data_IF_933520209808
#
_entry.id   IF_933520209808
#
_cell.length_a   1.000
_cell.length_b   1.000
_cell.length_c   1.000
_cell.angle_alpha   90.00
_cell.angle_beta   90.00
_cell.angle_gamma   90.00
#
_symmetry.space_group_name_H-M   'P 1'
#
loop_
_entity.id
_entity.type
_entity.pdbx_description
1 polymer ?
#
# COMPACT_ATOMS: atom_id res chain seq x y z
N UNK A 1 -11.47 4.51 -18.21
CA UNK A 1 -9.87 3.53 -18.20
C UNK A 1 -8.45 4.62 -18.28
N UNK A 2 -7.98 5.75 -17.31
CA UNK A 2 -7.10 6.68 -18.21
C UNK A 2 -6.46 6.84 -17.04
N UNK A 3 -5.74 6.19 -16.45
CA UNK A 3 -4.85 6.84 -15.49
C UNK A 3 -3.17 6.29 -15.55
N UNK A 4 -3.17 6.04 -16.67
CA UNK A 4 -1.37 5.79 -16.43
C UNK A 4 -1.01 6.71 -17.83
N UNK A 5 -0.47 8.05 -17.45
CA UNK A 5 0.25 8.59 -18.82
C UNK A 5 0.86 9.99 -17.98
N UNK A 6 1.35 10.04 -16.48
CA UNK A 6 2.41 11.03 -16.03
C UNK A 6 3.42 9.98 -14.94
N UNK A 7 4.42 9.67 -15.20
CA UNK A 7 5.62 9.34 -14.89
C UNK A 7 5.61 9.71 -13.32
N UNK A 8 5.53 10.78 -12.90
CA UNK A 8 5.83 11.37 -11.41
C UNK A 8 4.62 11.49 -10.78
N UNK A 9 3.49 11.28 -10.99
CA UNK A 9 2.44 10.94 -9.91
C UNK A 9 1.91 9.89 -9.42
N UNK A 10 2.09 8.74 -10.55
CA UNK A 10 0.99 7.20 -10.05
C UNK A 10 2.02 6.75 -8.93
N UNK A 11 3.40 7.09 -8.46
CA UNK A 11 4.27 6.40 -7.61
C UNK A 11 3.23 7.21 -6.37
N UNK A 12 2.78 8.26 -5.76
CA UNK A 12 2.52 8.58 -4.71
C UNK A 12 1.00 8.47 -4.27
N UNK A 13 0.34 8.53 -5.25
CA UNK A 13 -1.04 8.03 -5.61
C UNK A 13 -1.06 6.75 -5.11
N UNK A 14 -0.24 5.54 -5.75
CA UNK A 14 -0.02 4.63 -5.78
C UNK A 14 0.26 3.71 -3.97
N UNK A 15 0.94 4.73 -3.61
CA UNK A 15 1.14 4.57 -1.67
C UNK A 15 0.12 5.41 -1.23
N UNK A 16 -0.68 6.08 -1.36
CA UNK A 16 -1.83 6.80 -1.00
C UNK A 16 -2.49 5.63 -0.98
N UNK A 17 -3.03 5.51 -2.33
CA UNK A 17 -4.17 4.28 -2.73
C UNK A 17 -4.17 2.83 -1.83
N UNK A 18 -2.54 2.34 -1.60
CA UNK A 18 -2.87 0.95 -0.74
C UNK A 18 -2.86 1.23 0.55
N UNK A 19 -2.69 2.41 1.00
CA UNK A 19 -2.82 2.70 2.89
C UNK A 19 -4.68 2.43 2.74
N UNK A 20 -5.21 3.34 1.94
CA UNK A 20 -6.73 3.55 1.63
C UNK A 20 -7.41 2.38 1.68
N UNK A 21 -6.57 1.49 0.72
CA UNK A 21 -6.91 -0.64 0.73
C UNK A 21 -6.34 -1.49 1.98
N UNK A 22 -5.58 -0.96 2.47
CA UNK A 22 -5.45 -1.85 3.77
C UNK A 22 -6.11 -1.10 5.18
N UNK A 23 -6.46 -0.30 5.23
CA UNK A 23 -7.20 0.76 6.01
C UNK A 23 -8.51 0.01 6.25
N UNK A 24 -9.23 0.15 4.44
CA UNK A 24 -10.46 -0.64 4.48
C UNK A 24 -10.69 -2.29 4.32
N UNK A 25 -9.54 -2.69 4.90
CA UNK A 25 -8.99 -4.39 4.95
C UNK A 25 -9.69 -4.60 3.76
N UNK A 26 -9.55 -3.94 2.89
CA UNK A 26 -9.80 -4.46 1.37
C UNK A 26 -8.31 -5.15 0.41
N UNK A 27 -8.73 -7.12 1.05
CA UNK A 27 -7.02 -7.55 0.43
C UNK A 27 -7.50 -7.54 -1.60
N UNK A 28 -8.34 -7.39 -1.98
CA UNK A 28 -8.47 -7.50 -3.40
C UNK A 28 -7.56 -6.38 -4.16
N UNK A 29 -7.92 -5.28 -3.22
CA UNK A 29 -7.70 -4.01 -3.71
C UNK A 29 -6.03 -4.00 -3.55
N UNK A 30 -5.59 -4.23 -2.42
CA UNK A 30 -4.01 -4.05 -2.18
C UNK A 30 -3.59 -5.06 -3.41
N UNK A 31 -3.96 -6.35 -3.66
CA UNK A 31 -3.26 -7.24 -4.49
C UNK A 31 -3.22 -6.56 -5.82
N UNK A 32 -4.76 -6.12 -6.38
CA UNK A 32 -4.19 -5.40 -7.82
C UNK A 32 -3.41 -4.25 -7.66
N UNK A 33 -3.13 -3.36 -7.15
CA UNK A 33 -2.71 -2.36 -6.64
C UNK A 33 -0.70 -2.76 -6.20
N UNK A 34 -0.75 -3.59 -5.61
CA UNK A 34 0.94 -4.43 -5.77
C UNK A 34 1.14 -4.99 -7.18
N UNK A 35 0.15 -5.39 -7.71
CA UNK A 35 0.44 -6.20 -9.24
C UNK A 35 0.79 -5.10 -10.40
N UNK A 36 0.20 -3.54 -9.80
CA UNK A 36 0.32 -2.40 -10.79
C UNK A 36 1.50 -1.60 -10.55
N UNK A 37 2.66 -2.25 -9.72
CA UNK A 37 3.94 -2.21 -8.84
C UNK A 37 3.82 -1.04 -8.08
N UNK A 38 2.86 -0.82 -7.32
CA UNK A 38 2.59 0.31 -6.07
C UNK A 38 3.51 -0.05 -4.81
N UNK A 39 4.30 1.23 -4.52
CA UNK A 39 5.83 1.09 -3.49
C UNK A 39 4.92 0.57 -2.49
N UNK A 40 5.18 0.05 -1.99
CA UNK A 40 4.79 -0.51 -0.05
C UNK A 40 5.36 0.26 0.95
N UNK A 41 6.82 0.98 0.30
CA UNK A 41 7.45 1.63 2.11
C UNK A 41 7.89 3.23 1.72
N UNK A 42 6.81 3.56 1.03
CA UNK A 42 6.78 4.67 0.62
C UNK A 42 6.67 5.92 1.74
N UNK A 43 8.12 6.55 1.78
CA UNK A 43 7.29 7.62 3.06
C UNK A 43 6.95 8.76 2.01
N UNK A 44 5.98 9.45 2.57
CA UNK A 44 5.01 10.76 1.89
C UNK A 44 5.94 11.67 2.90
N UNK A 45 5.66 12.90 2.69
CA UNK A 45 5.95 14.23 2.39
C UNK A 45 5.02 14.70 4.36
N UNK A 46 5.72 15.14 5.21
CA UNK A 46 5.38 15.47 6.12
C UNK A 46 5.10 14.32 7.12
N UNK A 47 5.92 13.67 7.07
CA UNK A 47 6.02 12.24 8.14
C UNK A 47 4.61 11.49 8.35
N UNK A 48 3.91 10.95 6.80
CA UNK A 48 2.58 10.46 7.10
C UNK A 48 3.87 9.26 6.25
N UNK A 49 4.18 8.41 7.30
CA UNK A 49 4.32 6.54 7.08
C UNK A 49 2.87 6.15 6.49
N UNK A 50 3.20 5.71 5.38
CA UNK A 50 2.64 4.62 4.64
C UNK A 50 2.41 3.23 5.59
N UNK A 51 1.45 2.91 6.67
CA UNK A 51 2.47 1.71 7.03
C UNK A 51 0.95 0.78 6.91
N UNK A 52 0.67 0.28 5.90
CA UNK A 52 -0.05 -1.02 5.52
C UNK A 52 -0.07 -1.81 6.09
N UNK A 53 0.73 -2.26 6.70
CA UNK A 53 1.18 -3.63 7.38
C UNK A 53 0.34 -3.67 8.97
N UNK A 54 0.84 -1.84 9.15
CA UNK A 54 -0.19 -1.45 10.89
C UNK A 54 -1.43 -1.48 10.48
N UNK A 55 -2.12 -1.11 9.72
CA UNK A 55 -3.69 -0.93 9.42
C UNK A 55 -4.08 -2.55 9.23
N UNK A 56 -3.09 -3.20 8.43
CA UNK A 56 -3.65 -4.96 8.28
C UNK A 56 -3.21 -5.71 9.82
N UNK A 57 -2.78 -5.39 10.30
CA UNK A 57 -2.38 -5.97 11.76
C UNK A 57 -3.49 -4.78 12.88
N UNK A 58 -3.65 -3.87 12.57
CA UNK A 58 -5.23 -3.53 13.70
C UNK A 58 -6.88 -4.01 13.00
N UNK A 59 -6.51 -4.26 11.92
CA UNK A 59 -7.82 -5.35 11.06
C UNK A 59 -8.16 -6.50 11.44
N UNK A 60 -7.32 -7.26 12.33
CA UNK A 60 -6.32 -8.19 12.91
C UNK A 60 -6.51 -9.00 11.04
N UNK A 61 -6.01 -8.99 10.14
CA UNK A 61 -6.01 -8.95 8.79
C UNK A 61 -4.86 -9.54 8.49
N UNK A 62 -4.10 -11.20 9.41
CA UNK A 62 -3.21 -11.83 8.52
C UNK A 62 -2.73 -12.37 7.25
N UNK A 63 -3.46 -12.34 7.02
CA UNK A 63 -3.37 -12.56 4.81
C UNK A 63 -3.04 -11.53 4.85
N UNK A 64 -4.07 -10.26 4.77
CA UNK A 64 -2.93 -9.07 4.29
C UNK A 64 -1.65 -8.76 4.55
N UNK A 65 -1.49 -8.87 5.80
CA UNK A 65 -0.09 -8.67 6.61
C UNK A 65 1.21 -9.36 5.97
N UNK A 66 0.39 -10.94 5.86
CA UNK A 66 1.68 -11.69 5.34
C UNK A 66 1.87 -11.31 4.34
N UNK A 67 0.65 -11.17 2.99
CA UNK A 67 1.10 -10.98 1.76
C UNK A 67 1.59 -9.56 1.70
N UNK A 68 1.35 -8.39 1.94
CA UNK A 68 2.36 -7.37 2.19
C UNK A 68 4.05 -7.59 2.65
N UNK A 69 3.69 -8.60 3.64
CA UNK A 69 5.57 -8.26 3.79
C UNK A 69 6.34 -9.87 2.98
N UNK A 70 5.68 -10.49 1.86
CA UNK A 70 6.21 -11.68 1.04
C UNK A 70 6.17 -10.41 -0.15
N UNK A 71 5.82 -9.20 -0.45
CA UNK A 71 5.63 -8.37 -1.18
C UNK A 71 7.03 -7.68 -1.21
N UNK A 72 7.81 -7.40 -0.07
CA UNK A 72 8.89 -6.79 0.72
C UNK A 72 8.30 -5.32 1.30
N UNK A 73 7.20 -5.39 1.28
CA UNK A 73 6.25 -4.17 2.98
C UNK A 73 7.45 -4.82 4.43
N UNK A 74 8.05 -3.16 4.73
CA UNK A 74 8.80 -3.48 6.05
C UNK A 74 7.99 -3.27 7.46
N UNK A 75 8.17 -3.73 8.38
CA UNK A 75 7.81 -3.49 9.75
C UNK A 75 8.30 -2.23 10.49
N UNK A 76 7.71 -1.36 9.76
CA UNK A 76 7.94 0.14 10.58
C UNK A 76 9.09 0.94 10.21
N UNK A 77 9.70 2.18 10.29
CA UNK A 77 10.57 2.80 10.13
C UNK A 77 11.57 2.43 10.68
#
# INVERSE_FOLDING_TARGET
MALVNQGAKVSDMGSKLIEIACNNNNQQLVEYLVAKGAVLNKSLPGNIHCDGIVSACKNNNSTMAKYLLDHGAKLGR
#
